data_IF_034254003764
#
_entry.id   IF_034254003764
#
_cell.length_a   1.000
_cell.length_b   1.000
_cell.length_c   1.000
_cell.angle_alpha   90.00
_cell.angle_beta   90.00
_cell.angle_gamma   90.00
#
_symmetry.space_group_name_H-M   'P 1'
#
loop_
_entity.id
_entity.type
_entity.pdbx_description
1 polymer ?
#
# COMPACT_ATOMS: atom_id res chain seq x y z
N UNK A 1 -52.51 0.38 2.16
CA UNK A 1 -51.61 0.02 1.34
C UNK A 1 -50.71 1.14 1.20
N UNK A 2 -49.03 0.97 1.30
CA UNK A 2 -48.09 2.28 1.14
C UNK A 2 -48.08 1.73 -0.51
N UNK A 3 -48.61 2.68 -1.40
CA UNK A 3 -47.85 2.62 -2.41
C UNK A 3 -46.65 4.18 -3.23
N UNK A 4 -45.99 3.36 -3.79
CA UNK A 4 -44.76 4.01 -4.30
C UNK A 4 -45.15 5.38 -5.68
N UNK A 5 -45.10 6.51 -5.02
CA UNK A 5 -45.49 8.20 -6.07
C UNK A 5 -45.07 7.64 -7.86
N UNK A 6 -46.19 7.47 -8.93
CA UNK A 6 -46.34 7.55 -9.83
C UNK A 6 -45.02 8.80 -10.26
N UNK A 7 -43.29 8.25 -10.37
CA UNK A 7 -42.57 8.83 -11.26
C UNK A 7 -40.95 8.78 -9.98
N UNK A 8 -41.24 7.86 -9.07
CA UNK A 8 -40.46 7.53 -7.64
C UNK A 8 -39.45 6.99 -8.77
N UNK A 9 -38.28 7.04 -8.92
CA UNK A 9 -37.50 6.88 -9.69
C UNK A 9 -35.94 6.56 -8.68
N UNK A 10 -35.64 5.36 -8.12
CA UNK A 10 -34.93 4.86 -7.41
C UNK A 10 -33.81 5.12 -8.22
N UNK A 11 -32.83 6.31 -7.58
CA UNK A 11 -31.95 6.70 -8.11
C UNK A 11 -30.61 5.43 -7.80
N UNK A 12 -30.21 5.06 -8.90
CA UNK A 12 -29.16 3.73 -8.41
C UNK A 12 -27.99 4.22 -7.90
N UNK A 13 -27.80 5.75 -7.98
CA UNK A 13 -26.45 6.15 -7.30
C UNK A 13 -26.43 6.35 -6.54
N UNK A 14 -25.76 5.66 -5.45
CA UNK A 14 -26.09 6.38 -4.07
C UNK A 14 -24.67 6.96 -3.45
N UNK A 15 -23.74 7.16 -4.56
CA UNK A 15 -22.36 8.05 -4.89
C UNK A 15 -22.72 9.32 -5.33
N UNK A 16 -21.86 10.33 -4.51
CA UNK A 16 -22.08 11.87 -5.12
C UNK A 16 -20.93 11.85 -6.54
N UNK A 17 -20.82 12.98 -7.23
CA UNK A 17 -19.62 12.72 -8.02
C UNK A 17 -18.65 13.06 -7.02
N UNK A 18 -18.26 13.83 -6.05
CA UNK A 18 -17.40 13.71 -5.40
C UNK A 18 -16.92 12.49 -4.45
N UNK A 19 -17.86 11.54 -4.56
CA UNK A 19 -17.17 10.53 -3.71
C UNK A 19 -17.06 9.22 -5.05
N UNK A 20 -17.47 9.39 -6.35
CA UNK A 20 -16.87 8.84 -7.25
C UNK A 20 -15.95 9.49 -7.87
N UNK A 21 -15.07 10.54 -7.48
CA UNK A 21 -13.74 11.16 -8.23
C UNK A 21 -12.68 10.47 -7.11
N UNK A 22 -13.40 10.55 -5.37
CA UNK A 22 -12.19 9.94 -4.45
C UNK A 22 -11.85 8.67 -4.38
N UNK A 23 -13.20 7.97 -4.90
CA UNK A 23 -12.88 6.31 -5.26
C UNK A 23 -12.03 6.19 -6.59
N UNK A 24 -12.29 6.73 -7.27
CA UNK A 24 -11.58 6.67 -8.79
C UNK A 24 -10.27 6.89 -8.29
N UNK A 25 -9.77 7.85 -7.85
CA UNK A 25 -7.97 8.18 -7.81
C UNK A 25 -7.27 7.38 -6.67
N UNK A 26 -8.65 6.85 -5.56
CA UNK A 26 -8.02 5.67 -4.72
C UNK A 26 -7.80 4.18 -5.55
N UNK A 27 -8.83 3.76 -6.49
CA UNK A 27 -8.29 3.03 -7.40
C UNK A 27 -7.19 2.97 -8.30
N UNK A 28 -6.83 3.97 -8.74
CA UNK A 28 -5.70 4.60 -9.77
C UNK A 28 -4.46 4.30 -9.11
N UNK A 29 -4.44 4.62 -7.75
CA UNK A 29 -3.40 4.72 -6.44
C UNK A 29 -3.22 2.54 -6.56
N UNK A 30 -4.29 2.08 -6.48
CA UNK A 30 -3.91 0.89 -6.22
C UNK A 30 -3.63 0.09 -7.76
N UNK A 31 -3.89 0.62 -8.55
CA UNK A 31 -3.13 0.35 -9.99
C UNK A 31 -2.01 -0.25 -10.25
N UNK A 32 -1.43 0.46 -9.31
CA UNK A 32 -0.12 0.32 -9.47
C UNK A 32 0.71 -1.08 -8.94
N UNK A 33 -0.37 -1.81 -7.46
CA UNK A 33 -0.06 -2.69 -7.02
C UNK A 33 -0.86 -3.95 -7.94
N UNK A 34 -1.63 -3.81 -8.88
CA UNK A 34 -1.68 -4.75 -9.47
C UNK A 34 -2.51 -4.37 -10.81
N UNK A 35 -1.48 -4.58 -11.41
CA UNK A 35 -1.49 -4.32 -13.15
C UNK A 35 -2.57 -5.45 -13.39
N UNK A 36 -3.31 -6.09 -13.01
CA UNK A 36 -4.39 -6.70 -13.09
C UNK A 36 -5.48 -6.19 -14.27
N UNK A 37 -5.77 -6.81 -15.02
CA UNK A 37 -7.03 -6.77 -15.90
C UNK A 37 -8.26 -6.27 -15.20
N UNK A 38 -8.29 -6.67 -14.24
CA UNK A 38 -9.63 -6.79 -13.17
C UNK A 38 -9.64 -4.66 -12.15
N UNK A 39 -8.46 -4.57 -12.29
CA UNK A 39 -8.73 -2.75 -12.11
C UNK A 39 -8.89 -2.04 -12.79
N UNK A 40 -8.35 -2.38 -14.23
CA UNK A 40 -9.09 -1.57 -15.44
C UNK A 40 -10.04 -2.03 -16.16
N UNK A 41 -10.61 -3.15 -15.75
CA UNK A 41 -12.13 -3.27 -16.30
C UNK A 41 -12.90 -2.63 -14.73
N UNK A 42 -12.67 -2.70 -13.43
CA UNK A 42 -13.31 -2.16 -12.65
C UNK A 42 -13.13 -0.37 -12.80
N UNK A 43 -12.49 -0.15 -12.90
CA UNK A 43 -12.32 1.54 -13.60
C UNK A 43 -13.29 1.73 -14.87
N UNK A 44 -13.51 0.66 -15.66
CA UNK A 44 -14.22 1.11 -16.56
C UNK A 44 -15.36 0.96 -16.31
N UNK A 45 -15.96 -0.05 -15.53
CA UNK A 45 -17.19 -0.54 -15.24
C UNK A 45 -17.95 0.81 -14.23
N UNK A 46 -16.78 1.25 -13.40
CA UNK A 46 -17.68 2.62 -12.53
C UNK A 46 -17.70 3.98 -13.27
N UNK A 47 -16.57 4.06 -14.34
CA UNK A 47 -17.03 5.14 -15.25
C UNK A 47 -18.59 5.18 -16.47
N UNK A 48 -18.17 3.71 -16.72
CA UNK A 48 -19.60 3.38 -17.51
C UNK A 48 -21.14 3.54 -16.48
N UNK A 49 -21.58 3.17 -14.97
CA UNK A 49 -22.05 3.31 -14.45
C UNK A 49 -22.41 4.34 -13.94
N UNK A 50 -21.92 5.15 -14.04
CA UNK A 50 -22.07 6.78 -13.84
C UNK A 50 -22.37 7.74 -14.97
N UNK A 51 -24.15 7.65 -15.67
CA UNK A 51 -24.15 8.43 -16.67
C UNK A 51 -23.78 9.80 -17.02
N UNK A 52 -22.88 10.18 -16.21
CA UNK A 52 -22.05 11.69 -16.53
C UNK A 52 -20.86 11.53 -17.22
N UNK A 53 -21.24 12.28 -18.31
CA UNK A 53 -19.51 12.64 -19.11
C UNK A 53 -18.86 13.38 -18.77
N UNK A 54 -19.35 13.86 -17.29
CA UNK A 54 -18.45 15.05 -16.69
C UNK A 54 -17.42 14.14 -15.88
N UNK A 55 -17.44 12.69 -15.67
CA UNK A 55 -16.30 12.17 -14.54
C UNK A 55 -15.16 11.44 -15.73
N UNK A 56 -14.80 12.08 -16.96
CA UNK A 56 -14.30 12.44 -17.73
C UNK A 56 -12.63 12.92 -17.28
N UNK A 57 -12.96 14.46 -17.07
CA UNK A 57 -12.12 15.75 -16.30
C UNK A 57 -11.96 15.89 -15.04
N UNK A 58 -11.02 14.37 -14.55
CA UNK A 58 -10.59 14.63 -12.93
C UNK A 58 -9.33 15.79 -13.36
N UNK A 59 -9.66 16.62 -12.62
CA UNK A 59 -8.67 17.47 -11.73
C UNK A 59 -7.07 17.26 -11.24
N UNK A 60 -7.78 15.56 -10.71
CA UNK A 60 -6.67 14.90 -9.74
C UNK A 60 -6.13 14.14 -11.00
N UNK A 61 -4.64 13.82 -10.96
CA UNK A 61 -3.81 13.08 -11.58
C UNK A 61 -2.97 12.11 -10.70
N UNK A 62 -3.01 11.36 -10.32
CA UNK A 62 -2.14 11.15 -9.23
C UNK A 62 -1.09 9.94 -10.26
N UNK A 63 0.18 10.52 -10.41
CA UNK A 63 1.80 9.91 -11.22
C UNK A 63 2.27 9.22 -10.00
N UNK A 64 2.21 8.05 -10.14
CA UNK A 64 3.04 7.03 -9.73
C UNK A 64 4.14 6.30 -10.70
N UNK A 65 4.80 7.12 -11.90
CA UNK A 65 5.15 6.69 -12.52
C UNK A 65 6.59 6.25 -11.70
N UNK A 66 7.61 7.10 -11.01
CA UNK A 66 8.57 6.92 -10.76
C UNK A 66 8.22 5.62 -9.07
N UNK A 67 7.29 4.94 -9.12
CA UNK A 67 7.28 3.95 -8.29
C UNK A 67 7.24 2.64 -9.53
N UNK A 68 6.47 2.65 -10.65
CA UNK A 68 6.56 1.78 -11.77
C UNK A 68 7.83 1.23 -12.39
N UNK A 69 8.72 2.22 -11.84
CA UNK A 69 10.28 1.55 -12.75
C UNK A 69 11.07 0.45 -11.45
N UNK A 70 9.94 -0.23 -10.71
CA UNK A 70 10.86 -1.46 -9.58
C UNK A 70 10.12 -2.19 -9.85
N UNK A 71 9.79 -3.13 -11.05
CA UNK A 71 9.62 -4.19 -11.60
C UNK A 71 9.45 -5.39 -10.22
N UNK A 72 10.79 -5.29 -9.64
CA UNK A 72 11.61 -6.08 -9.03
C UNK A 72 10.65 -5.99 -7.41
N UNK A 73 9.99 -4.51 -6.79
CA UNK A 73 9.21 -4.20 -5.76
C UNK A 73 7.76 -4.90 -6.00
N UNK A 74 7.45 -4.98 -6.96
CA UNK A 74 5.97 -5.60 -7.65
C UNK A 74 5.98 -6.78 -7.66
N UNK A 75 7.35 -7.46 -7.98
CA UNK A 75 7.15 -9.14 -7.95
C UNK A 75 7.18 -9.65 -6.63
N UNK A 76 7.84 -9.12 -5.52
CA UNK A 76 8.13 -9.49 -3.95
C UNK A 76 6.60 -8.68 -3.73
N UNK A 77 5.90 -7.49 -3.57
CA UNK A 77 4.32 -7.61 -3.42
C UNK A 77 3.78 -8.83 -3.70
N UNK A 78 3.33 -9.48 -4.90
CA UNK A 78 2.78 -10.23 -5.60
C UNK A 78 2.80 -11.65 -4.86
N UNK A 79 4.12 -11.76 -5.05
CA UNK A 79 4.84 -13.42 -3.95
C UNK A 79 4.05 -12.90 -2.69
N UNK A 80 4.59 -11.70 -2.00
CA UNK A 80 3.73 -11.64 -0.49
C UNK A 80 1.76 -11.68 -0.38
N UNK A 81 1.68 -11.30 -0.99
CA UNK A 81 0.07 -11.08 -1.43
C UNK A 81 -0.49 -12.55 -1.52
N UNK A 82 0.29 -13.31 -2.24
CA UNK A 82 0.10 -15.42 -2.47
C UNK A 82 0.35 -15.72 -1.04
N UNK A 83 1.60 -15.51 -0.57
CA UNK A 83 1.80 -16.18 0.68
C UNK A 83 0.95 -15.93 1.92
N UNK A 84 0.28 -14.76 1.83
CA UNK A 84 -0.83 -14.05 2.81
C UNK A 84 -2.16 -14.51 2.36
N UNK A 85 -2.32 -14.93 0.99
CA UNK A 85 -3.88 -15.89 1.35
C UNK A 85 -3.90 -17.29 1.29
N UNK A 86 -2.41 -17.59 1.38
CA UNK A 86 -2.30 -19.36 1.43
C UNK A 86 -1.90 -19.46 2.94
N UNK A 87 -1.80 -18.48 3.79
CA UNK A 87 -0.66 -19.00 4.76
C UNK A 87 0.04 -19.74 4.56
N UNK A 88 1.37 -19.07 3.84
CA UNK A 88 2.72 -19.65 3.74
C UNK A 88 3.70 -19.05 4.34
N UNK A 89 4.73 -19.60 4.90
CA UNK A 89 5.67 -19.17 5.50
C UNK A 89 6.77 -18.14 4.10
N UNK A 90 7.23 -17.32 3.94
CA UNK A 90 8.01 -17.05 3.45
C UNK A 90 10.13 -17.15 3.96
N UNK A 91 10.50 -17.23 2.71
CA UNK A 91 12.00 -17.41 3.37
C UNK A 91 12.42 -15.81 2.87
N UNK A 92 13.17 -15.29 3.62
CA UNK A 92 13.95 -14.46 2.89
C UNK A 92 15.23 -14.00 2.65
N UNK A 93 16.24 -13.21 2.71
CA UNK A 93 17.16 -12.29 2.78
C UNK A 93 17.22 -10.79 3.16
N UNK A 94 17.03 -10.46 4.34
CA UNK A 94 16.79 -9.08 4.75
C UNK A 94 18.23 -8.42 5.20
N UNK A 95 18.10 -7.31 4.50
CA UNK A 95 19.45 -6.47 4.91
C UNK A 95 18.98 -5.43 6.24
N UNK A 96 19.98 -5.32 7.09
CA UNK A 96 19.43 -4.72 8.72
C UNK A 96 20.98 -3.46 8.54
N UNK A 97 20.75 -2.77 9.64
CA UNK A 97 21.79 -2.09 10.46
C UNK A 97 23.07 -3.42 10.42
N UNK A 98 23.12 -4.73 10.96
CA UNK A 98 23.84 -5.67 11.50
C UNK A 98 23.73 -6.58 10.25
N UNK A 99 23.71 -5.71 8.58
CA UNK A 99 23.98 -6.39 7.63
C UNK A 99 22.66 -7.76 6.78
N UNK A 100 23.22 -8.22 6.24
CA UNK A 100 22.23 -9.74 5.49
C UNK A 100 22.09 -10.42 6.72
N UNK A 101 20.73 -11.22 6.79
CA UNK A 101 20.40 -12.36 7.31
C UNK A 101 19.29 -12.80 6.68
N UNK A 102 19.48 -14.27 6.72
CA UNK A 102 17.77 -14.93 6.71
C UNK A 102 16.85 -14.74 7.42
N UNK A 103 15.80 -14.83 7.24
CA UNK A 103 14.89 -14.86 8.12
C UNK A 103 13.58 -15.53 7.57
N UNK A 104 12.84 -16.67 8.52
CA UNK A 104 11.59 -17.07 7.83
C UNK A 104 10.51 -16.15 8.79
N UNK A 105 9.84 -15.98 8.19
CA UNK A 105 8.33 -15.12 8.59
C UNK A 105 7.13 -15.40 8.56
N UNK A 106 6.05 -15.52 8.82
CA UNK A 106 4.91 -15.58 8.54
C UNK A 106 4.28 -14.07 8.20
N UNK A 107 3.57 -14.32 6.68
CA UNK A 107 2.93 -12.62 6.58
C UNK A 107 1.67 -12.12 6.71
N UNK A 108 1.44 -11.24 7.30
CA UNK A 108 0.19 -10.89 7.64
C UNK A 108 -0.60 -9.66 6.85
N UNK A 109 0.41 -8.94 6.78
CA UNK A 109 -0.17 -7.47 5.65
C UNK A 109 0.55 -6.81 4.95
N UNK A 110 0.13 -5.95 4.09
CA UNK A 110 1.62 -5.39 3.34
C UNK A 110 0.78 -3.78 3.68
N UNK A 111 1.66 -2.98 3.92
CA UNK A 111 1.31 -1.47 4.30
C UNK A 111 2.26 -0.90 3.44
N UNK A 112 1.49 0.62 3.11
CA UNK A 112 2.27 1.43 2.17
C UNK A 112 2.25 2.60 3.39
N UNK A 113 3.22 3.31 3.67
CA UNK A 113 3.42 4.12 4.14
C UNK A 113 4.83 5.47 4.13
N UNK A 114 4.86 6.49 3.77
CA UNK A 114 6.18 7.21 3.44
C UNK A 114 6.55 6.61 2.49
N UNK A 115 6.09 6.31 1.58
CA UNK A 115 6.39 6.52 -0.33
C UNK A 115 7.13 5.00 -0.07
N UNK A 116 6.94 4.16 0.76
CA UNK A 116 7.68 2.79 0.93
C UNK A 116 6.46 1.65 1.12
N UNK A 117 7.06 0.33 0.39
CA UNK A 117 5.72 -0.86 0.88
C UNK A 117 6.54 -1.56 1.75
N UNK A 118 5.77 -1.61 3.10
CA UNK A 118 6.09 -2.52 4.14
C UNK A 118 5.49 -3.94 4.41
N UNK A 119 5.91 -4.98 4.43
CA UNK A 119 5.62 -6.66 5.20
C UNK A 119 5.15 -6.50 6.60
N UNK A 120 4.25 -6.42 7.43
CA UNK A 120 4.32 -6.98 8.48
C UNK A 120 4.01 -8.50 8.38
N UNK A 121 4.83 -9.46 9.03
CA UNK A 121 5.04 -10.28 9.89
C UNK A 121 5.65 -10.95 11.08
N UNK A 122 5.41 -12.00 11.52
CA UNK A 122 5.97 -12.41 12.71
C UNK A 122 7.28 -13.01 12.27
N UNK A 123 8.37 -12.85 12.76
CA UNK A 123 9.22 -13.22 12.26
C UNK A 123 9.64 -14.24 13.66
N UNK A 124 10.51 -15.31 12.80
CA UNK A 124 10.83 -16.89 13.54
C UNK A 124 11.97 -16.46 14.47
N UNK A 125 12.78 -16.02 14.02
CA UNK A 125 14.22 -15.56 14.55
C UNK A 125 13.97 -14.08 15.69
N UNK A 126 13.18 -13.53 15.29
CA UNK A 126 13.04 -12.55 16.75
C UNK A 126 12.01 -13.00 18.08
N UNK A 127 10.81 -13.68 17.64
CA UNK A 127 9.83 -14.60 18.01
C UNK A 127 9.15 -13.66 18.30
N UNK A 128 8.83 -12.41 17.44
CA UNK A 128 7.52 -11.43 17.34
C UNK A 128 7.35 -10.33 16.56
N UNK A 129 6.42 -9.78 16.30
CA UNK A 129 5.75 -9.23 15.07
C UNK A 129 6.71 -8.56 14.44
N UNK A 130 6.77 -8.29 13.45
CA UNK A 130 8.07 -7.36 12.40
C UNK A 130 7.08 -6.49 11.38
N UNK A 131 8.31 -5.19 11.27
CA UNK A 131 7.33 -4.58 9.89
C UNK A 131 9.16 -4.48 9.14
N UNK A 132 8.76 -5.33 8.10
CA UNK A 132 10.00 -5.31 6.84
C UNK A 132 9.91 -4.29 5.89
N UNK A 133 10.83 -3.51 5.80
CA UNK A 133 10.45 -3.03 4.51
C UNK A 133 11.54 -3.53 3.08
N UNK A 134 10.20 -3.63 2.01
CA UNK A 134 10.22 -4.63 1.16
C UNK A 134 11.43 -4.28 0.25
N UNK A 135 11.93 -3.12 0.06
CA UNK A 135 12.92 -2.78 -0.57
C UNK A 135 14.19 -3.02 -0.24
N UNK A 136 14.27 -3.36 1.04
CA UNK A 136 15.90 -4.41 2.15
C UNK A 136 15.50 -5.74 1.82
N UNK A 137 14.70 -6.41 1.28
CA UNK A 137 14.28 -7.75 1.38
C UNK A 137 15.20 -8.18 -0.26
N UNK A 138 16.34 -8.85 0.08
CA UNK A 138 17.66 -9.45 -1.32
C UNK A 138 16.99 -10.55 -2.06
N UNK A 139 16.27 -11.33 -0.96
CA UNK A 139 15.98 -12.47 -1.63
C UNK A 139 14.99 -13.08 -1.06
N UNK A 140 13.19 -13.41 -2.00
CA UNK A 140 12.47 -14.14 -0.96
C UNK A 140 11.66 -15.05 -1.63
N UNK A 141 11.17 -16.12 -1.24
CA UNK A 141 10.98 -17.58 -1.38
C UNK A 141 9.75 -17.60 -0.70
N UNK A 142 8.50 -18.25 -1.72
CA UNK A 142 7.52 -18.97 -0.93
C UNK A 142 7.76 -20.47 -0.70
N UNK A 143 7.96 -20.49 0.76
CA UNK A 143 8.05 -22.24 1.28
C UNK A 143 6.39 -22.83 1.18
N UNK A 144 6.94 -24.61 1.03
CA UNK A 144 5.67 -25.49 1.21
C UNK A 144 4.93 -25.59 2.65
N UNK A 145 5.47 -24.38 3.38
CA UNK A 145 4.88 -24.58 5.06
C UNK A 145 4.00 -23.75 5.24
N UNK A 146 3.01 -23.66 5.83
CA UNK A 146 2.23 -23.22 5.99
C UNK A 146 1.66 -22.50 7.79
N UNK A 147 1.41 -21.81 8.20
CA UNK A 147 1.25 -21.15 9.53
C UNK A 147 -0.64 -21.19 9.77
N UNK A 148 -0.69 -21.27 10.75
CA UNK A 148 -2.03 -20.96 11.42
C UNK A 148 -1.85 -19.80 12.10
N UNK A 149 -3.12 -18.49 12.35
CA UNK A 149 -2.90 -17.41 12.12
C UNK A 149 -3.08 -17.46 13.89
N UNK A 150 -1.92 -16.26 14.26
CA UNK A 150 -2.02 -15.82 15.88
C UNK A 150 -3.03 -15.27 16.40
N UNK A 151 -3.79 -15.98 17.26
CA UNK A 151 -4.79 -15.19 18.35
C UNK A 151 -4.69 -13.97 18.56
N UNK A 152 -3.38 -13.93 18.87
CA UNK A 152 -3.02 -12.66 19.82
C UNK A 152 -2.53 -11.37 18.78
N UNK A 153 -2.43 -11.39 17.58
CA UNK A 153 -2.54 -10.84 16.50
C UNK A 153 -3.36 -9.75 16.76
N UNK A 154 -2.87 -8.42 17.53
CA UNK A 154 -3.17 -7.31 17.33
C UNK A 154 -2.39 -6.37 16.31
N UNK A 155 -2.78 -6.18 15.33
CA UNK A 155 -2.27 -5.33 14.31
C UNK A 155 -1.51 -4.12 14.75
N UNK A 156 0.02 -4.30 15.08
CA UNK A 156 0.58 -3.17 15.23
C UNK A 156 0.48 -1.64 14.86
N UNK A 157 -0.29 -1.58 13.78
CA UNK A 157 -0.92 -0.86 12.62
C UNK A 157 -1.44 0.40 13.75
N UNK A 158 -2.18 0.12 14.82
CA UNK A 158 -2.43 1.55 15.31
C UNK A 158 -1.86 2.39 16.30
N UNK A 159 -0.86 1.57 17.06
CA UNK A 159 0.09 1.89 18.30
C UNK A 159 1.47 2.37 17.32
N UNK A 160 1.20 3.73 17.99
CA UNK A 160 2.56 4.70 17.22
C UNK A 160 4.05 4.12 17.27
N UNK A 161 4.31 2.84 17.27
CA UNK A 161 5.56 2.37 17.34
C UNK A 161 6.18 2.87 16.39
N UNK A 162 6.11 3.33 15.24
CA UNK A 162 6.51 4.24 14.31
C UNK A 162 7.32 5.45 14.81
N UNK A 163 6.56 5.84 15.69
CA UNK A 163 7.07 7.44 16.73
C UNK A 163 8.11 7.22 17.72
N UNK A 164 8.28 5.99 18.17
CA UNK A 164 9.56 5.53 19.02
C UNK A 164 10.66 5.64 18.84
N UNK A 165 11.22 6.21 17.71
CA UNK A 165 12.64 6.31 17.38
C UNK A 165 12.84 7.80 17.88
N UNK A 166 13.89 7.77 18.94
CA UNK A 166 14.25 8.84 19.50
C UNK A 166 14.92 9.89 18.18
N UNK A 167 14.05 10.73 18.05
CA UNK A 167 14.80 11.44 17.03
C UNK A 167 16.58 11.99 16.71
N UNK A 168 17.08 11.51 15.61
CA UNK A 168 18.75 12.23 16.14
C UNK A 168 18.58 13.50 15.11
N UNK A 169 18.95 14.84 15.75
CA UNK A 169 18.58 15.56 15.39
C UNK A 169 20.04 15.58 14.55
N UNK A 170 19.56 16.18 13.17
CA UNK A 170 20.73 16.45 12.12
C UNK A 170 20.73 17.65 11.63
N UNK A 171 21.96 18.60 11.95
CA UNK A 171 22.17 19.79 10.72
C UNK A 171 22.98 19.57 9.58
N UNK A 172 22.06 20.34 8.49
CA UNK A 172 22.15 19.59 7.23
C UNK A 172 22.93 21.05 6.40
N UNK A 173 24.06 21.71 5.55
CA UNK A 173 24.50 22.48 5.73
C UNK A 173 24.22 22.12 4.25
N UNK A 174 23.59 22.85 3.16
CA UNK A 174 23.45 22.88 1.70
C UNK A 174 23.66 24.12 0.87
N UNK A 175 24.30 24.32 -0.02
CA UNK A 175 24.15 25.65 -1.15
C UNK A 175 22.75 26.34 -1.06
N UNK A 176 22.78 27.61 -1.26
CA UNK A 176 22.07 28.85 -1.45
C UNK A 176 20.85 28.01 -2.86
N UNK A 177 21.39 27.35 -4.00
CA UNK A 177 20.83 27.13 -4.82
C UNK A 177 20.44 25.98 -4.28
N UNK A 178 20.03 24.71 -3.57
CA UNK A 178 19.79 23.76 -3.39
C UNK A 178 18.64 24.12 -2.47
N UNK A 179 18.07 25.64 -1.90
CA UNK A 179 17.20 25.60 -0.82
C UNK A 179 15.92 25.07 -1.55
N UNK A 180 15.50 24.80 -2.68
CA UNK A 180 14.15 24.18 -3.26
C UNK A 180 13.81 23.18 -3.28
N UNK A 181 15.29 21.95 -2.52
CA UNK A 181 15.68 20.86 -2.55
C UNK A 181 14.96 20.44 -0.78
N UNK A 182 15.56 21.50 0.00
CA UNK A 182 15.36 21.58 1.39
C UNK A 182 13.87 22.07 1.79
N UNK A 183 13.30 22.52 0.93
CA UNK A 183 11.82 23.09 0.99
C UNK A 183 11.29 21.46 0.42
N UNK A 184 11.29 20.70 -0.47
CA UNK A 184 10.63 19.90 -0.92
C UNK A 184 10.75 18.05 0.24
N UNK A 185 11.54 18.22 0.88
CA UNK A 185 12.06 17.31 1.44
C UNK A 185 11.62 18.09 3.04
N UNK A 186 11.92 19.24 3.44
CA UNK A 186 11.71 19.25 4.97
C UNK A 186 10.64 20.47 5.21
N UNK A 187 9.43 20.74 3.85
CA UNK A 187 8.61 21.69 4.46
C UNK A 187 9.33 23.15 4.76
N UNK A 188 8.21 24.24 3.98
CA UNK A 188 8.93 25.88 4.81
C UNK A 188 8.69 26.04 6.71
N UNK A 189 9.68 25.92 7.01
CA UNK A 189 9.88 26.17 8.59
C UNK A 189 10.76 27.01 8.82
#
# INVERSE_FOLDING_TARGET
>A
GISLMPNFRYNKSALSKDDMDVILAGIQGLSIIDDSTKIKTLLAKLRFSSNDKMLLENDIVIDFSTWNHNSTIIKKIRLIRVAIANHNLLNMKYYSSNGYRERIVEPYKLLFKQESWYMLAYCHYRNDFRIFKIERITDLQITTETFEERKDYEAPLLKSEFSNSQGIEITVRMDKSLEFLAIDFFGEE
#
